data_IF_288449759183
#
_entry.id   IF_288449759183
#
_cell.length_a   1.000
_cell.length_b   1.000
_cell.length_c   1.000
_cell.angle_alpha   90.00
_cell.angle_beta   90.00
_cell.angle_gamma   90.00
#
_symmetry.space_group_name_H-M   'P 1'
#
loop_
_entity.id
_entity.type
_entity.pdbx_description
1 polymer ?
#
# COMPACT_ATOMS: atom_id res chain seq x y z
N UNK A 1 -32.66 8.76 31.06
CA UNK A 1 -32.77 7.66 29.86
C UNK A 1 -31.18 7.36 29.09
N UNK A 2 -30.12 7.09 29.33
CA UNK A 2 -29.01 6.85 28.79
C UNK A 2 -29.04 6.05 27.21
N UNK A 3 -29.24 6.21 25.58
CA UNK A 3 -29.69 5.88 25.01
C UNK A 3 -28.26 6.29 24.25
N UNK A 4 -27.53 5.43 24.39
CA UNK A 4 -26.39 4.70 23.21
C UNK A 4 -26.01 5.42 22.13
N UNK A 5 -24.63 6.30 22.43
CA UNK A 5 -23.88 6.77 21.94
C UNK A 5 -22.70 5.63 20.79
N UNK A 6 -23.30 5.02 20.73
CA UNK A 6 -22.44 3.31 20.36
C UNK A 6 -22.30 3.76 18.85
N UNK A 7 -21.35 4.45 17.93
CA UNK A 7 -21.37 3.77 16.65
C UNK A 7 -19.63 4.80 16.53
N UNK A 8 -18.76 4.85 16.89
CA UNK A 8 -17.94 4.85 16.30
C UNK A 8 -16.54 4.72 17.28
N UNK A 9 -16.40 3.30 16.20
CA UNK A 9 -15.18 2.14 16.62
C UNK A 9 -14.75 1.64 15.32
N UNK A 10 -15.54 1.97 14.10
CA UNK A 10 -14.92 0.71 13.39
C UNK A 10 -13.73 1.24 11.87
N UNK A 11 -13.12 2.60 12.51
CA UNK A 11 -12.37 2.90 11.87
C UNK A 11 -10.79 2.49 12.31
N UNK A 12 -10.96 1.91 13.05
CA UNK A 12 -9.16 2.02 13.36
C UNK A 12 -8.96 0.25 13.77
N UNK A 13 -8.82 -0.37 13.25
CA UNK A 13 -8.08 -1.30 13.04
C UNK A 13 -6.90 -0.71 13.24
N UNK A 14 -5.97 -1.32 14.79
CA UNK A 14 -4.57 -1.03 14.75
C UNK A 14 -3.50 -1.81 13.57
N UNK A 15 -2.87 -0.62 12.37
CA UNK A 15 -1.66 -0.78 11.75
C UNK A 15 -1.01 -1.94 12.32
N UNK A 16 -0.66 -1.68 13.48
CA UNK A 16 0.39 -2.12 14.09
C UNK A 16 0.24 -3.80 13.79
N UNK A 17 -0.84 -5.08 13.69
CA UNK A 17 -0.98 -6.36 13.53
C UNK A 17 -0.91 -6.69 12.21
N UNK A 18 -0.89 -5.76 11.51
CA UNK A 18 -0.65 -6.01 10.09
C UNK A 18 1.00 -6.67 9.63
N UNK A 19 1.33 -7.95 9.69
CA UNK A 19 2.77 -8.40 9.40
C UNK A 19 2.92 -7.91 8.18
N UNK A 20 2.84 -6.54 7.47
CA UNK A 20 3.66 -6.17 6.15
C UNK A 20 4.57 -7.30 5.93
N UNK A 21 4.62 -7.94 4.43
CA UNK A 21 5.44 -8.35 3.68
C UNK A 21 7.26 -7.72 3.50
N UNK A 22 8.14 -7.81 3.66
CA UNK A 22 9.13 -7.15 3.72
C UNK A 22 9.18 -6.17 2.85
N UNK A 23 9.05 -6.18 1.41
CA UNK A 23 9.10 -5.27 0.60
C UNK A 23 7.96 -4.07 0.29
N UNK A 24 6.49 -4.51 1.24
CA UNK A 24 5.30 -3.79 1.08
C UNK A 24 5.92 -2.68 3.09
N UNK A 25 6.95 -3.55 3.58
CA UNK A 25 7.09 -2.76 4.74
C UNK A 25 8.32 -1.55 4.41
N UNK A 26 9.03 -1.81 3.95
CA UNK A 26 9.80 -1.25 3.22
C UNK A 26 9.44 0.26 2.65
N UNK A 27 8.59 0.26 1.85
CA UNK A 27 7.60 1.52 1.23
C UNK A 27 6.88 1.81 2.45
N UNK A 28 6.16 1.33 3.12
CA UNK A 28 5.31 1.68 4.20
C UNK A 28 5.97 2.52 4.75
N UNK A 29 7.40 2.47 5.57
CA UNK A 29 8.08 3.57 5.78
C UNK A 29 8.81 4.88 5.51
N UNK A 30 8.82 4.41 3.98
CA UNK A 30 9.22 5.96 2.95
C UNK A 30 8.00 6.33 3.20
N UNK A 31 6.53 6.02 2.78
CA UNK A 31 5.73 6.42 2.84
C UNK A 31 5.04 7.21 3.91
N UNK A 32 5.56 6.58 4.71
CA UNK A 32 5.43 7.24 6.53
C UNK A 32 6.25 8.42 6.83
N UNK A 33 7.26 8.55 5.94
CA UNK A 33 8.18 9.90 5.89
C UNK A 33 7.04 10.96 4.89
N UNK A 34 6.71 10.55 3.76
CA UNK A 34 6.31 11.55 3.20
C UNK A 34 4.96 11.95 3.58
N UNK A 35 4.27 10.88 4.31
CA UNK A 35 2.84 12.07 4.80
C UNK A 35 3.40 12.71 6.11
N UNK A 36 4.47 12.34 7.04
CA UNK A 36 4.51 13.02 8.33
C UNK A 36 5.22 14.48 7.51
N UNK A 37 5.41 14.65 6.42
CA UNK A 37 6.81 15.82 5.97
C UNK A 37 5.20 16.95 4.95
N UNK A 38 3.99 16.10 4.66
CA UNK A 38 3.43 16.90 3.80
C UNK A 38 3.29 16.54 2.53
N UNK A 39 4.31 15.44 1.88
CA UNK A 39 5.15 15.26 0.37
C UNK A 39 3.86 14.42 0.27
N UNK A 40 3.06 14.84 -1.27
CA UNK A 40 2.78 13.82 -2.18
C UNK A 40 3.29 12.21 -2.59
N UNK A 41 2.88 11.43 -3.05
CA UNK A 41 3.20 10.35 -3.64
C UNK A 41 4.55 10.97 -4.85
N UNK A 42 6.06 10.44 -4.76
CA UNK A 42 6.92 10.41 -6.26
C UNK A 42 6.08 9.74 -7.22
N UNK A 43 6.44 10.81 -8.54
CA UNK A 43 5.54 10.71 -9.40
C UNK A 43 5.92 8.74 -10.27
N UNK A 44 6.94 8.57 -9.85
CA UNK A 44 7.54 7.41 -10.47
C UNK A 44 7.01 5.94 -9.26
N UNK A 45 6.22 6.43 -8.03
CA UNK A 45 5.14 5.52 -7.22
C UNK A 45 4.88 4.43 -8.16
N UNK A 46 4.27 4.05 -9.04
CA UNK A 46 3.62 3.28 -10.09
C UNK A 46 4.68 2.35 -10.21
N UNK A 47 5.89 3.01 -10.67
CA UNK A 47 7.08 1.98 -11.67
C UNK A 47 7.56 1.03 -10.40
N UNK A 48 7.58 1.96 -9.37
CA UNK A 48 8.39 1.55 -8.30
C UNK A 48 6.68 0.43 -7.63
N UNK A 49 5.77 0.26 -7.32
CA UNK A 49 4.95 -0.69 -7.35
C UNK A 49 4.70 -1.91 -7.95
N UNK A 50 4.99 -1.63 -9.25
CA UNK A 50 5.38 -2.50 -10.76
C UNK A 50 6.50 -3.46 -10.55
N UNK A 51 7.69 -3.08 -9.71
CA UNK A 51 8.47 -4.27 -9.85
C UNK A 51 8.18 -5.00 -8.61
N UNK A 52 7.56 -4.38 -7.32
CA UNK A 52 7.43 -5.80 -6.14
C UNK A 52 6.18 -6.82 -6.51
N UNK A 53 6.67 -7.45 -6.03
CA UNK A 53 5.80 -8.90 -5.73
C UNK A 53 4.53 -8.91 -5.92
N UNK A 54 3.36 -9.40 -6.31
CA UNK A 54 1.84 -8.91 -6.76
C UNK A 54 1.47 -8.91 -5.37
N UNK A 55 1.50 -10.31 -4.59
CA UNK A 55 1.06 -9.84 -3.00
C UNK A 55 1.58 -8.58 -2.16
N UNK A 56 2.76 -8.76 -2.31
CA UNK A 56 3.44 -7.23 -1.55
C UNK A 56 3.01 -5.96 -2.29
N UNK A 57 2.71 -6.10 -3.56
CA UNK A 57 2.57 -4.94 -4.30
C UNK A 57 0.81 -4.34 -3.68
N UNK A 58 0.00 -5.38 -3.48
CA UNK A 58 -1.17 -5.49 -3.19
C UNK A 58 -1.27 -4.52 -1.47
N UNK A 59 -0.67 -5.16 -0.96
CA UNK A 59 -0.45 -4.71 0.50
C UNK A 59 0.00 -3.25 0.40
N UNK A 60 0.70 -2.77 -0.23
CA UNK A 60 1.01 -1.51 -0.14
C UNK A 60 -0.02 -0.71 -0.21
N UNK A 61 -0.73 -1.37 -1.69
CA UNK A 61 -1.64 -0.19 -2.50
C UNK A 61 -2.93 -0.24 -1.29
N UNK A 62 -3.04 -0.94 -0.64
CA UNK A 62 -3.94 -1.38 0.82
C UNK A 62 -3.74 -0.08 2.07
N UNK A 63 -2.05 0.06 2.19
CA UNK A 63 -1.57 1.12 3.02
C UNK A 63 -2.05 2.28 2.34
N UNK A 64 -1.58 2.84 1.20
CA UNK A 64 -1.26 3.99 0.81
C UNK A 64 -3.25 4.58 0.21
N UNK A 65 -3.86 3.90 0.10
CA UNK A 65 -5.50 3.59 0.52
C UNK A 65 -5.85 4.73 1.81
N UNK A 66 -5.45 3.66 2.54
CA UNK A 66 -6.23 3.92 4.33
C UNK A 66 -5.17 4.93 4.92
N UNK A 67 -4.04 5.10 4.42
CA UNK A 67 -3.42 6.51 4.75
C UNK A 67 -3.55 8.02 3.77
N UNK A 68 -4.42 7.58 2.84
CA UNK A 68 -4.72 8.85 2.38
C UNK A 68 -3.85 9.34 1.30
N UNK A 69 -2.66 8.70 1.24
CA UNK A 69 -1.35 8.75 0.17
C UNK A 69 -1.97 8.76 -1.21
N UNK A 70 -3.18 7.60 -1.49
CA UNK A 70 -3.01 7.34 -2.69
C UNK A 70 -4.88 7.78 -2.81
N UNK A 71 -5.22 8.79 -3.57
CA UNK A 71 -6.51 9.20 -4.13
C UNK A 71 -6.57 9.19 -5.61
N UNK A 72 -8.34 8.65 -6.04
CA UNK A 72 -8.32 8.26 -7.14
C UNK A 72 -7.58 7.78 -8.33
N UNK A 73 -6.38 7.33 -8.20
CA UNK A 73 -5.77 6.84 -9.20
C UNK A 73 -6.42 5.04 -8.96
N UNK A 74 -6.73 4.90 -10.11
CA UNK A 74 -7.50 3.36 -10.47
C UNK A 74 -6.48 2.06 -10.44
N UNK A 75 -6.52 1.24 -9.92
CA UNK A 75 -5.62 -0.09 -10.16
C UNK A 75 -6.46 -0.86 -10.82
N UNK A 76 -5.94 -1.20 -11.99
CA UNK A 76 -6.80 -2.76 -12.55
C UNK A 76 -5.73 -4.04 -11.51
N UNK A 77 -7.18 -4.79 -12.01
CA UNK A 77 -6.87 -6.35 -11.29
C UNK A 77 -5.41 -7.01 -12.20
N UNK A 78 -5.53 -6.68 -13.41
CA UNK A 78 -4.12 -7.20 -14.59
C UNK A 78 -3.15 -6.23 -13.65
N UNK A 79 -2.90 -5.10 -13.60
CA UNK A 79 -1.90 -4.45 -13.03
C UNK A 79 -1.15 -5.07 -11.73
N UNK A 80 -2.00 -5.15 -10.99
CA UNK A 80 -2.46 -5.69 -9.36
C UNK A 80 -1.53 -7.26 -8.92
N UNK A 81 -1.70 -8.32 -10.44
CA UNK A 81 -1.56 -9.24 -10.53
C UNK A 81 -0.24 -9.61 -11.35
N UNK A 82 -0.01 -8.65 -12.01
CA UNK A 82 1.19 -8.60 -12.83
C UNK A 82 2.03 -9.62 -12.05
N UNK A 83 2.93 -10.92 -12.63
CA UNK A 83 4.05 -11.05 -11.97
C UNK A 83 5.33 -10.18 -12.04
N UNK A 84 5.90 -9.87 -11.61
CA UNK A 84 7.50 -9.39 -11.27
C UNK A 84 8.31 -10.30 -12.62
N UNK A 85 8.89 -9.85 -13.98
CA UNK A 85 9.86 -10.77 -14.47
C UNK A 85 11.28 -10.40 -13.74
N UNK A 86 11.40 -11.28 -13.38
CA UNK A 86 12.88 -11.62 -12.67
C UNK A 86 13.90 -11.58 -14.14
N UNK A 87 14.64 -11.07 -13.99
CA UNK A 87 15.79 -11.00 -15.88
C UNK A 87 16.76 -12.14 -15.32
N UNK A 88 16.12 -12.85 -15.00
CA UNK A 88 17.49 -14.20 -14.87
C UNK A 88 16.82 -15.15 -15.65
N UNK A 89 16.10 -15.37 -15.87
CA UNK A 89 15.62 -16.55 -16.81
C UNK A 89 15.64 -15.90 -18.53
N UNK A 90 17.13 -16.08 -19.06
CA UNK A 90 17.00 -15.39 -20.48
C UNK A 90 18.57 -15.44 -20.89
N UNK A 91 19.39 -16.62 -20.49
CA UNK A 91 20.40 -16.84 -21.00
C UNK A 91 20.93 -18.40 -20.64
N UNK A 92 19.96 -19.04 -22.06
CA UNK A 92 20.70 -19.94 -22.32
C UNK A 92 21.35 -20.37 -23.84
#
# INVERSE_FOLDING_TARGET
MLTALALMAATAAPLEDLHLLPDSAAFAEEAGQWLLQGQPLPRDYRARLMRMPPDARLETLIFLRRTGLLRGDIWTLEQILRPVVSAAEGGE
#
